data_IF_707846199713
#
_entry.id   IF_707846199713
#
_cell.length_a   1.000
_cell.length_b   1.000
_cell.length_c   1.000
_cell.angle_alpha   90.00
_cell.angle_beta   90.00
_cell.angle_gamma   90.00
#
_symmetry.space_group_name_H-M   'P 1'
#
loop_
_entity.id
_entity.type
_entity.pdbx_description
1 polymer ?
#
# COMPACT_ATOMS: atom_id res chain seq x y z
N UNK A 1 -14.63 15.82 39.04
CA UNK A 1 -14.48 15.86 37.46
C UNK A 1 -13.00 16.10 37.34
N UNK A 2 -12.52 15.53 37.29
CA UNK A 2 -11.24 15.44 36.59
C UNK A 2 -11.02 16.32 35.32
N UNK A 3 -10.51 17.39 35.51
CA UNK A 3 -9.98 17.94 34.16
C UNK A 3 -9.40 17.05 33.39
N UNK A 4 -10.06 16.90 32.41
CA UNK A 4 -9.79 16.51 31.14
C UNK A 4 -8.31 16.81 30.18
N UNK A 5 -7.37 15.76 30.62
CA UNK A 5 -6.17 16.26 30.01
C UNK A 5 -6.26 16.06 28.92
N UNK A 6 -5.34 17.46 28.82
CA UNK A 6 -5.44 17.80 27.24
C UNK A 6 -4.43 16.63 26.60
N UNK A 7 -4.88 16.09 25.16
CA UNK A 7 -4.03 14.95 24.47
C UNK A 7 -3.43 15.13 23.41
N UNK A 8 -2.13 15.02 23.12
CA UNK A 8 -1.66 14.84 21.64
C UNK A 8 -1.80 13.17 21.09
N UNK A 9 -2.37 13.23 20.17
CA UNK A 9 -2.15 11.71 19.26
C UNK A 9 -1.21 11.81 18.06
N UNK A 10 -0.55 11.18 17.91
CA UNK A 10 1.06 10.98 16.99
C UNK A 10 0.39 9.82 16.08
N UNK A 11 0.19 9.85 14.83
CA UNK A 11 0.07 8.69 13.63
C UNK A 11 1.25 8.57 12.93
N UNK A 12 1.83 7.35 13.79
CA UNK A 12 3.45 6.77 13.07
C UNK A 12 3.07 5.72 12.75
N UNK A 13 4.03 5.09 11.66
CA UNK A 13 3.84 4.15 10.87
C UNK A 13 4.73 2.92 11.93
N UNK A 14 5.67 2.84 12.38
CA UNK A 14 6.29 2.15 13.34
C UNK A 14 6.56 2.04 14.73
N UNK A 15 6.48 0.68 15.60
CA UNK A 15 6.95 1.37 17.07
C UNK A 15 8.22 1.86 17.30
N UNK A 16 9.07 1.52 16.00
CA UNK A 16 10.40 2.22 16.56
C UNK A 16 10.58 3.83 16.71
N UNK A 17 9.50 4.65 15.68
CA UNK A 17 9.46 5.67 15.84
C UNK A 17 9.06 6.60 16.97
N UNK A 18 8.31 5.43 17.95
CA UNK A 18 7.58 6.11 19.28
C UNK A 18 8.81 5.92 20.24
N UNK A 19 9.66 5.12 19.98
CA UNK A 19 11.14 4.22 20.93
C UNK A 19 12.10 5.76 20.99
N UNK A 20 11.92 6.83 19.82
CA UNK A 20 13.16 7.64 19.06
C UNK A 20 12.43 8.81 20.01
N UNK A 21 11.15 8.66 19.80
CA UNK A 21 10.14 10.19 20.17
C UNK A 21 9.88 10.18 21.68
N UNK A 22 9.80 9.62 22.12
CA UNK A 22 9.26 9.29 23.67
C UNK A 22 10.28 10.30 24.23
N UNK A 23 11.66 10.25 24.78
CA UNK A 23 12.37 11.35 25.14
C UNK A 23 12.25 12.85 24.90
N UNK A 24 11.78 12.77 23.85
CA UNK A 24 11.82 14.29 23.06
C UNK A 24 10.48 14.83 23.29
N UNK A 25 9.75 14.12 23.31
CA UNK A 25 7.62 14.51 23.46
C UNK A 25 7.53 14.85 24.69
N UNK A 26 8.04 13.82 25.49
CA UNK A 26 8.34 14.57 27.20
C UNK A 26 8.66 16.08 27.14
N UNK A 27 9.80 16.47 26.70
CA UNK A 27 9.90 18.00 26.42
C UNK A 27 8.97 18.95 26.28
N UNK A 28 8.55 18.45 25.00
CA UNK A 28 7.86 19.23 24.14
C UNK A 28 6.49 19.43 24.41
N UNK A 29 6.07 18.24 25.15
CA UNK A 29 4.57 18.55 25.65
C UNK A 29 4.59 17.94 27.17
N UNK A 30 5.10 18.85 27.94
CA UNK A 30 5.38 18.40 29.45
C UNK A 30 4.54 18.61 30.15
N UNK A 31 2.91 19.13 29.50
CA UNK A 31 1.69 18.67 30.54
C UNK A 31 0.41 18.16 30.26
N UNK A 32 0.69 17.33 28.19
CA UNK A 32 -0.07 16.95 27.90
C UNK A 32 -0.25 15.26 27.97
N UNK A 33 -1.16 14.62 27.85
CA UNK A 33 -1.14 12.91 27.33
C UNK A 33 -0.60 12.74 26.35
N UNK A 34 0.35 12.05 26.13
CA UNK A 34 0.84 11.81 24.77
C UNK A 34 0.47 10.36 23.93
N UNK A 35 -0.23 10.11 23.34
CA UNK A 35 -0.56 8.95 22.83
C UNK A 35 -0.14 8.93 21.61
N UNK A 36 0.24 7.59 21.11
CA UNK A 36 0.68 7.57 19.46
C UNK A 36 0.22 6.45 18.68
N UNK A 37 -0.24 5.87 17.72
CA UNK A 37 -0.95 5.09 17.09
C UNK A 37 -0.31 4.76 15.71
N UNK A 38 -0.15 3.19 15.97
CA UNK A 38 0.81 2.68 14.82
C UNK A 38 -0.12 2.09 13.61
N UNK A 39 0.47 3.00 12.24
CA UNK A 39 -0.41 2.27 10.96
C UNK A 39 0.05 1.07 10.19
N UNK A 40 1.38 0.40 11.04
CA UNK A 40 1.83 -1.08 10.72
C UNK A 40 2.54 -0.81 9.08
N UNK A 41 2.81 0.21 8.58
CA UNK A 41 3.01 0.22 7.08
C UNK A 41 2.10 -0.19 6.02
N UNK A 42 1.14 -1.25 6.44
CA UNK A 42 -0.05 -1.19 5.62
C UNK A 42 -1.00 -1.07 5.81
N UNK A 43 -0.93 -0.09 6.81
CA UNK A 43 -2.27 0.91 7.47
C UNK A 43 -3.00 -0.34 8.05
N UNK A 44 -3.86 0.53 8.85
CA UNK A 44 -5.28 -0.19 10.02
C UNK A 44 -5.95 -1.00 9.03
N UNK A 45 -6.40 0.02 8.16
CA UNK A 45 -7.52 -0.65 7.25
C UNK A 45 -7.68 -1.33 5.56
N UNK A 46 -7.70 -2.34 5.32
CA UNK A 46 -7.81 -3.10 4.04
C UNK A 46 -9.00 -2.74 3.00
N UNK A 47 -8.84 -2.79 1.97
CA UNK A 47 -9.71 -2.96 0.73
C UNK A 47 -10.84 -4.15 1.17
N UNK A 48 -12.06 -3.44 0.78
CA UNK A 48 -13.91 -4.05 1.30
C UNK A 48 -13.46 -4.12 -0.17
N UNK A 49 -13.74 -5.23 -1.01
CA UNK A 49 -14.26 -5.80 -2.15
C UNK A 49 -15.28 -6.19 -2.19
N UNK A 50 -16.00 -5.66 -3.48
CA UNK A 50 -17.79 -5.79 -3.75
C UNK A 50 -17.37 -7.41 -3.68
N UNK A 51 -19.09 -8.16 -3.30
CA UNK A 51 -19.30 -9.30 -3.60
C UNK A 51 -20.25 -9.16 -4.51
N UNK A 52 -20.40 -10.49 -4.91
CA UNK A 52 -21.75 -11.37 -6.00
C UNK A 52 -21.49 -10.07 -7.11
N UNK A 53 -20.52 -9.54 -7.47
CA UNK A 53 -20.31 -9.51 -8.82
C UNK A 53 -20.28 -10.42 -9.89
N UNK A 54 -21.05 -10.15 -10.85
CA UNK A 54 -21.49 -10.54 -11.95
C UNK A 54 -20.67 -10.71 -12.94
N UNK A 55 -20.49 -11.56 -14.32
CA UNK A 55 -19.86 -11.43 -15.62
C UNK A 55 -20.43 -10.01 -16.03
N UNK A 56 -21.69 -9.76 -15.73
CA UNK A 56 -21.63 -8.35 -16.50
C UNK A 56 -21.39 -7.37 -16.09
N UNK A 57 -20.77 -7.37 -14.47
CA UNK A 57 -20.46 -6.30 -14.02
C UNK A 57 -19.06 -5.93 -14.29
N UNK A 58 -18.64 -6.63 -14.80
CA UNK A 58 -16.85 -7.04 -15.25
C UNK A 58 -16.62 -5.91 -16.46
N UNK A 59 -15.76 -5.49 -17.01
CA UNK A 59 -14.99 -5.01 -15.53
C UNK A 59 -15.61 -3.35 -14.79
N UNK A 60 -15.12 -3.85 -13.55
CA UNK A 60 -15.50 -2.92 -12.65
C UNK A 60 -14.72 -1.69 -12.55
N UNK A 61 -15.07 -0.86 -11.62
CA UNK A 61 -14.82 0.31 -11.70
C UNK A 61 -15.15 1.39 -10.70
N UNK A 62 -15.01 1.23 -9.49
CA UNK A 62 -14.98 1.92 -8.31
C UNK A 62 -14.34 2.64 -7.91
N UNK A 63 -14.94 3.40 -6.34
CA UNK A 63 -14.19 4.02 -5.49
C UNK A 63 -13.67 2.73 -4.13
N UNK A 64 -12.30 3.10 -3.80
CA UNK A 64 -12.07 2.18 -3.04
C UNK A 64 -12.73 2.62 -1.85
N UNK A 65 -13.60 1.29 -0.85
CA UNK A 65 -14.10 0.64 -0.04
C UNK A 65 -13.28 -0.13 1.01
N UNK A 66 -13.20 0.44 2.00
CA UNK A 66 -12.22 -0.19 3.39
C UNK A 66 -13.48 -0.77 4.56
N UNK A 67 -12.19 -1.84 4.87
CA UNK A 67 -12.79 -2.52 6.15
C UNK A 67 -11.67 -2.78 7.25
N UNK A 68 -11.53 -2.79 8.50
CA UNK A 68 -10.42 -3.20 9.56
C UNK A 68 -10.06 -4.12 9.18
N UNK A 69 -8.24 -3.83 8.99
CA UNK A 69 -7.72 -5.02 8.74
C UNK A 69 -7.84 -6.09 10.24
N UNK A 70 -7.64 -7.16 9.49
CA UNK A 70 -7.65 -8.31 10.81
C UNK A 70 -5.93 -8.69 10.81
N UNK A 71 -5.39 -8.83 11.88
CA UNK A 71 -4.26 -9.84 12.40
C UNK A 71 -4.28 -10.88 12.45
N UNK A 72 -3.47 -11.67 11.89
CA UNK A 72 -3.82 -13.16 11.98
C UNK A 72 -2.24 -13.91 13.38
N UNK A 73 -1.74 -12.64 13.88
CA UNK A 73 -1.03 -12.79 14.94
C UNK A 73 -1.17 -12.22 16.16
N UNK A 74 -0.79 -12.83 17.40
CA UNK A 74 -1.12 -11.50 18.27
C UNK A 74 -1.13 -9.94 18.52
N UNK A 75 -2.38 -9.75 18.64
CA UNK A 75 -2.64 -8.31 18.38
C UNK A 75 -1.52 -7.47 18.65
N UNK A 76 -0.88 -6.32 18.17
CA UNK A 76 0.29 -5.49 18.51
C UNK A 76 -0.61 -4.42 18.83
N UNK A 77 0.18 -4.05 19.93
CA UNK A 77 -0.71 -2.95 20.74
C UNK A 77 -0.29 -1.85 19.56
N UNK A 78 -1.39 -1.67 19.13
CA UNK A 78 -1.75 -0.37 18.32
C UNK A 78 -1.30 1.07 18.98
N UNK A 79 -1.91 1.30 19.96
CA UNK A 79 -1.79 2.69 21.02
C UNK A 79 -0.37 2.03 21.76
N UNK A 80 -0.15 3.20 22.22
CA UNK A 80 1.12 3.50 22.93
C UNK A 80 0.28 4.80 23.96
N UNK A 81 1.02 4.91 24.75
CA UNK A 81 1.36 6.45 25.52
C UNK A 81 2.98 6.30 25.92
N UNK A 82 3.49 7.79 25.12
CA UNK A 82 4.60 8.36 25.23
C UNK A 82 4.90 9.26 26.88
N UNK A 83 5.54 8.60 27.69
CA UNK A 83 5.04 8.96 29.09
C UNK A 83 6.99 8.82 29.77
N UNK A 84 6.80 9.95 30.29
CA UNK A 84 8.51 10.14 31.03
C UNK A 84 9.54 9.24 29.86
N UNK A 85 9.79 9.90 29.31
CA UNK A 85 10.71 9.28 27.96
C UNK A 85 10.59 7.82 27.62
N UNK A 86 9.51 6.92 27.73
CA UNK A 86 9.00 5.84 27.66
C UNK A 86 7.78 5.39 26.69
N UNK A 87 7.99 3.97 25.84
CA UNK A 87 6.90 4.07 25.31
C UNK A 87 6.20 2.78 25.76
N UNK A 88 4.77 3.17 26.95
CA UNK A 88 3.87 2.06 27.91
C UNK A 88 2.92 1.82 26.89
N UNK A 89 2.49 0.57 27.10
CA UNK A 89 1.49 -0.27 26.23
C UNK A 89 -0.08 0.09 26.37
N UNK A 90 -0.84 0.43 26.01
CA UNK A 90 -2.17 0.46 26.27
C UNK A 90 -3.12 -0.62 25.82
N UNK A 91 -4.13 -0.82 26.44
CA UNK A 91 -5.35 -1.77 26.18
C UNK A 91 -6.67 -0.44 25.41
N UNK A 92 -6.12 1.05 25.29
CA UNK A 92 -6.92 1.96 23.99
C UNK A 92 -6.91 1.40 22.76
N UNK A 93 -8.12 1.50 22.02
CA UNK A 93 -8.41 1.25 20.65
C UNK A 93 -8.39 2.71 19.51
N UNK A 94 -7.39 2.54 18.59
CA UNK A 94 -7.21 3.59 17.88
C UNK A 94 -8.25 4.57 17.71
N UNK A 95 -9.73 4.40 17.10
CA UNK A 95 -10.57 4.48 16.93
C UNK A 95 -11.13 5.71 17.68
N UNK A 96 -11.05 5.31 19.11
CA UNK A 96 -11.65 6.20 20.25
C UNK A 96 -10.57 7.18 20.70
N UNK A 97 -8.86 7.06 20.35
CA UNK A 97 -8.24 7.95 21.13
C UNK A 97 -8.06 9.06 20.28
N UNK A 98 -7.94 8.65 19.09
CA UNK A 98 -8.55 9.83 17.76
C UNK A 98 -10.02 10.56 17.96
N UNK A 99 -11.13 9.62 17.94
CA UNK A 99 -11.93 10.88 18.33
C UNK A 99 -11.98 11.63 19.54
N UNK A 100 -11.47 11.40 20.82
CA UNK A 100 -10.99 11.62 21.85
C UNK A 100 -10.27 12.99 22.07
N UNK A 101 -8.93 12.95 20.98
CA UNK A 101 -7.32 13.67 20.65
C UNK A 101 -7.97 15.21 20.77
N UNK A 102 -7.14 15.51 21.59
CA UNK A 102 -7.25 17.31 21.45
C UNK A 102 -6.65 17.71 19.87
N UNK A 103 -5.49 17.40 19.54
CA UNK A 103 -4.94 17.90 18.85
C UNK A 103 -3.91 16.27 17.99
N UNK A 104 -4.23 16.20 16.73
CA UNK A 104 -4.15 14.58 15.77
C UNK A 104 -2.78 15.39 15.22
N UNK A 105 -1.32 14.43 15.05
CA UNK A 105 0.04 14.38 14.23
C UNK A 105 -0.39 13.51 13.16
N UNK A 106 0.71 14.26 12.34
CA UNK A 106 0.51 13.18 11.11
C UNK A 106 2.41 12.91 11.40
N UNK A 107 2.71 11.81 12.21
CA UNK A 107 4.09 11.09 11.70
C UNK A 107 4.76 9.98 11.39
N UNK A 108 4.06 9.74 10.09
CA UNK A 108 4.45 8.45 9.14
C UNK A 108 5.39 8.67 8.66
N UNK A 109 5.90 7.97 7.49
CA UNK A 109 7.14 8.02 6.86
C UNK A 109 6.52 9.09 5.72
N UNK A 110 7.60 9.94 5.12
CA UNK A 110 7.34 11.04 4.32
C UNK A 110 7.06 10.65 2.85
N UNK A 111 5.71 9.60 2.74
CA UNK A 111 5.72 9.21 1.41
C UNK A 111 4.24 8.82 1.22
N UNK A 112 3.89 8.49 0.53
CA UNK A 112 2.76 8.20 -0.19
C UNK A 112 1.94 7.12 0.45
N UNK A 113 2.61 6.18 1.03
CA UNK A 113 1.72 5.01 1.45
C UNK A 113 1.39 5.86 2.71
N UNK A 114 2.74 6.09 3.68
CA UNK A 114 2.26 7.21 5.44
C UNK A 114 1.29 8.41 4.90
N UNK A 115 1.27 8.81 3.79
CA UNK A 115 0.00 10.08 3.78
C UNK A 115 -0.97 9.46 3.46
N UNK A 116 -2.02 8.26 3.00
CA UNK A 116 -2.42 7.30 2.52
C UNK A 116 -3.24 6.70 3.59
N UNK A 117 -2.19 5.85 4.65
CA UNK A 117 -2.80 5.38 5.80
C UNK A 117 -3.00 6.22 6.70
N UNK A 118 -2.54 7.64 6.99
CA UNK A 118 -2.85 8.62 7.47
C UNK A 118 -4.25 8.98 7.21
N UNK A 119 -4.57 9.79 5.97
CA UNK A 119 -5.77 10.00 5.79
C UNK A 119 -6.77 8.90 5.90
N UNK A 120 -6.48 7.98 5.52
CA UNK A 120 -7.93 6.84 5.44
C UNK A 120 -7.98 6.43 6.69
N UNK A 121 -7.09 6.08 7.85
CA UNK A 121 -7.43 6.17 8.86
C UNK A 121 -8.50 6.71 9.91
N UNK A 122 -8.13 8.46 9.73
CA UNK A 122 -8.82 10.10 9.94
C UNK A 122 -9.89 9.43 9.32
N UNK A 123 -10.37 9.05 7.91
CA UNK A 123 -11.30 9.11 7.62
C UNK A 123 -12.71 8.34 7.90
N UNK A 124 -11.97 6.96 8.54
CA UNK A 124 -12.98 5.74 8.88
C UNK A 124 -13.36 6.26 10.51
N UNK A 125 -11.97 6.59 11.23
CA UNK A 125 -12.52 7.63 12.50
C UNK A 125 -13.28 7.84 12.71
N UNK A 126 -13.39 9.35 12.15
CA UNK A 126 -14.11 11.07 12.12
C UNK A 126 -14.57 11.02 11.11
N UNK A 127 -14.71 10.60 10.54
CA UNK A 127 -15.46 11.21 8.54
C UNK A 127 -14.62 11.88 7.92
N UNK A 128 -15.16 11.73 6.22
CA UNK A 128 -14.49 12.31 5.56
C UNK A 128 -14.06 14.09 5.86
N UNK A 129 -15.15 14.81 5.90
CA UNK A 129 -15.08 16.20 6.66
C UNK A 129 -14.05 16.73 7.73
N UNK A 130 -13.96 15.60 8.95
CA UNK A 130 -13.54 16.10 10.06
C UNK A 130 -11.97 15.73 9.29
N UNK A 131 -11.94 14.75 8.62
CA UNK A 131 -10.41 14.44 8.57
C UNK A 131 -9.81 14.85 7.39
N UNK A 132 -10.74 15.97 6.37
CA UNK A 132 -9.54 16.77 5.69
C UNK A 132 -9.55 17.90 6.31
N UNK A 133 -9.81 18.23 7.97
CA UNK A 133 -9.27 19.17 8.21
C UNK A 133 -7.80 19.62 8.44
N UNK A 134 -7.14 20.79 8.29
CA UNK A 134 -5.47 21.40 8.61
C UNK A 134 -4.91 20.28 9.34
N UNK A 135 -3.98 19.73 9.57
CA UNK A 135 -3.55 19.20 10.95
C UNK A 135 -1.76 19.17 11.20
N UNK A 136 -1.20 19.45 12.34
CA UNK A 136 0.12 19.89 12.54
C UNK A 136 0.47 18.37 12.10
N UNK A 137 1.66 18.32 10.92
CA UNK A 137 2.96 17.16 10.69
C UNK A 137 4.24 17.28 10.90
N UNK A 138 4.85 16.05 11.29
CA UNK A 138 5.80 16.28 11.28
C UNK A 138 6.82 14.85 10.32
N UNK A 139 7.46 15.75 9.86
CA UNK A 139 7.57 14.86 8.57
C UNK A 139 9.81 14.13 9.02
N UNK A 140 9.56 13.07 9.60
CA UNK A 140 10.58 12.16 9.90
C UNK A 140 11.19 11.58 8.73
N UNK A 141 12.23 12.50 8.90
CA UNK A 141 13.36 12.03 7.61
C UNK A 141 14.88 11.18 8.08
N UNK A 142 14.78 11.20 9.68
CA UNK A 142 15.38 10.20 10.08
C UNK A 142 14.72 10.05 11.32
N UNK A 143 15.64 8.97 12.38
CA UNK A 143 14.90 8.77 13.40
C UNK A 143 16.25 8.90 14.89
N UNK A 144 17.34 9.55 14.47
CA UNK A 144 18.24 9.96 15.50
C UNK A 144 17.56 11.11 15.84
N UNK A 145 18.33 11.34 16.76
CA UNK A 145 17.96 13.01 18.05
C UNK A 145 18.13 13.90 16.98
N UNK A 146 18.83 14.23 16.38
CA UNK A 146 18.45 15.66 15.58
C UNK A 146 18.09 15.99 14.78
N UNK A 147 17.60 15.11 13.77
CA UNK A 147 16.78 14.93 12.60
C UNK A 147 15.27 14.84 13.41
N UNK A 148 15.04 14.29 14.70
CA UNK A 148 13.40 14.40 15.24
C UNK A 148 13.18 15.65 16.08
N UNK A 149 13.92 15.93 16.44
CA UNK A 149 14.22 17.25 16.60
C UNK A 149 14.00 18.68 16.15
N UNK A 150 14.42 18.70 15.00
CA UNK A 150 14.31 18.77 13.45
C UNK A 150 13.24 19.07 13.24
N UNK A 151 12.76 17.86 13.26
CA UNK A 151 11.31 17.82 12.46
C UNK A 151 10.18 18.17 13.55
N UNK A 152 10.28 18.47 14.32
CA UNK A 152 9.31 18.82 15.96
C UNK A 152 9.59 20.71 16.00
N UNK A 153 10.51 20.90 15.90
CA UNK A 153 10.86 22.94 16.29
C UNK A 153 10.26 23.20 14.74
N UNK A 154 10.49 22.33 13.39
CA UNK A 154 10.07 22.83 12.51
C UNK A 154 8.74 21.95 11.84
N UNK A 155 7.85 21.69 12.68
CA UNK A 155 6.67 21.28 12.23
C UNK A 155 6.25 22.03 11.26
N UNK A 156 5.59 21.11 10.56
CA UNK A 156 4.63 21.90 9.38
C UNK A 156 2.99 21.64 9.12
N UNK A 157 2.06 21.57 8.45
CA UNK A 157 0.76 20.84 8.38
C UNK A 157 0.37 19.47 7.39
N UNK A 158 -0.56 19.29 7.32
CA UNK A 158 -1.40 18.34 6.05
C UNK A 158 -1.42 19.04 5.17
N UNK A 159 -1.49 20.71 5.27
CA UNK A 159 -1.64 21.59 3.68
C UNK A 159 0.06 21.64 3.28
N UNK A 160 0.92 21.06 3.90
CA UNK A 160 1.99 21.52 3.35
C UNK A 160 2.50 21.06 2.07
N UNK A 161 2.61 21.78 1.00
CA UNK A 161 2.76 21.03 -0.50
C UNK A 161 3.16 19.96 -0.72
N UNK A 162 4.30 19.46 0.02
CA UNK A 162 4.69 17.81 0.28
C UNK A 162 3.98 16.69 0.18
N UNK A 163 3.69 16.82 1.60
CA UNK A 163 2.16 16.16 2.13
C UNK A 163 1.23 16.20 0.79
N UNK A 164 0.18 17.24 0.35
CA UNK A 164 -0.18 16.93 -0.36
C UNK A 164 -0.23 16.38 -1.48
N UNK A 165 1.08 16.36 -1.89
CA UNK A 165 1.62 15.46 -3.20
C UNK A 165 1.69 14.35 -2.86
N UNK A 166 1.93 13.51 -1.64
CA UNK A 166 2.04 12.63 -1.48
C UNK A 166 0.90 11.77 -1.44
N UNK A 167 -0.35 12.81 -0.54
CA UNK A 167 -1.51 11.92 -0.71
C UNK A 167 -2.33 11.75 -1.93
N UNK A 168 -2.15 12.64 -2.51
CA UNK A 168 -2.53 12.17 -3.96
C UNK A 168 -1.82 11.10 -4.76
N UNK A 169 -0.98 10.90 -4.81
CA UNK A 169 -0.10 10.05 -5.05
C UNK A 169 -0.71 8.73 -4.61
N UNK A 170 -0.94 8.50 -3.24
CA UNK A 170 -1.30 7.58 -2.16
C UNK A 170 -2.78 7.15 -2.70
N UNK A 171 -3.67 8.15 -3.04
CA UNK A 171 -4.95 8.11 -3.58
C UNK A 171 -5.50 7.48 -5.02
N UNK A 172 -4.40 7.72 -6.09
CA UNK A 172 -4.22 7.17 -6.98
C UNK A 172 -3.31 6.25 -7.41
N UNK A 173 -2.77 5.72 -6.47
CA UNK A 173 -2.29 4.25 -6.24
C UNK A 173 -3.42 3.36 -5.56
N UNK A 174 -4.20 3.95 -4.44
CA UNK A 174 -5.51 2.68 -3.89
C UNK A 174 -6.12 3.31 -5.18
N UNK A 175 -6.82 3.70 -5.65
CA UNK A 175 -7.76 3.72 -6.67
C UNK A 175 -7.73 2.86 -7.82
N UNK A 176 -6.25 2.60 -8.22
CA UNK A 176 -5.80 1.74 -9.18
C UNK A 176 -5.97 0.45 -8.39
N UNK A 177 -5.37 0.03 -7.50
CA UNK A 177 -4.93 -1.10 -6.87
C UNK A 177 -6.18 -1.77 -6.30
N UNK A 178 -7.21 -0.77 -5.77
CA UNK A 178 -8.42 -1.37 -5.55
C UNK A 178 -9.31 -2.13 -7.01
N UNK A 179 -9.35 -1.18 -7.75
CA UNK A 179 -10.09 -1.96 -8.57
C UNK A 179 -9.43 -2.96 -9.87
N UNK A 180 -8.00 -2.33 -9.59
CA UNK A 180 -7.34 -3.67 -10.52
C UNK A 180 -7.19 -4.96 -9.85
N UNK A 181 -7.28 -5.04 -8.55
CA UNK A 181 -7.33 -6.37 -7.77
C UNK A 181 -8.89 -6.96 -7.63
N UNK A 182 -10.17 -6.09 -7.49
CA UNK A 182 -11.28 -6.54 -7.78
C UNK A 182 -11.44 -7.30 -9.65
N UNK A 183 -10.97 -6.96 -9.99
CA UNK A 183 -10.94 -7.54 -11.69
C UNK A 183 -10.18 -8.51 -11.62
N UNK A 184 -8.88 -8.49 -11.27
CA UNK A 184 -8.07 -9.74 -11.11
C UNK A 184 -8.66 -10.53 -10.67
N UNK A 185 -9.14 -10.54 -9.27
CA UNK A 185 -9.78 -11.97 -8.85
C UNK A 185 -10.85 -12.39 -9.06
N UNK A 186 -11.44 -11.58 -9.56
CA UNK A 186 -12.87 -12.62 -10.93
C UNK A 186 -12.06 -12.84 -12.01
N UNK A 187 -11.45 -12.16 -12.95
CA UNK A 187 -10.95 -13.05 -14.24
C UNK A 187 -9.32 -13.40 -14.07
N UNK A 188 -8.94 -13.47 -13.05
CA UNK A 188 -7.68 -14.13 -13.18
C UNK A 188 -7.71 -15.27 -12.07
N UNK A 189 -8.32 -15.12 -10.89
CA UNK A 189 -8.65 -16.48 -10.26
C UNK A 189 -9.40 -17.48 -10.51
N UNK A 190 -10.08 -17.24 -11.58
CA UNK A 190 -10.51 -18.97 -12.78
C UNK A 190 -9.32 -19.25 -13.22
N UNK A 191 -8.54 -18.22 -13.82
CA UNK A 191 -7.44 -18.98 -14.94
C UNK A 191 -6.24 -19.57 -13.61
N UNK A 192 -6.17 -18.79 -12.49
CA UNK A 192 -5.12 -19.77 -11.74
C UNK A 192 -5.73 -20.74 -10.99
N UNK A 193 -6.87 -20.71 -10.56
CA UNK A 193 -7.48 -22.63 -10.18
C UNK A 193 -7.45 -23.72 -11.72
N UNK A 194 -7.72 -23.15 -12.73
CA UNK A 194 -7.60 -24.59 -13.73
C UNK A 194 -5.98 -24.70 -13.92
N UNK A 195 -4.96 -23.93 -13.69
CA UNK A 195 -3.83 -24.43 -13.27
C UNK A 195 -3.68 -25.07 -11.88
N UNK A 196 -4.01 -25.41 -10.85
CA UNK A 196 -3.84 -25.63 -9.89
C UNK A 196 -3.97 -25.09 -8.89
N UNK A 197 -3.43 -23.90 -8.68
CA UNK A 197 -3.13 -22.59 -8.16
C UNK A 197 -4.13 -22.26 -6.50
N UNK A 198 -3.79 -22.84 -5.28
CA UNK A 198 -4.59 -22.38 -4.23
C UNK A 198 -4.82 -20.59 -4.47
N UNK A 199 -5.91 -20.27 -4.73
CA UNK A 199 -6.27 -18.85 -4.59
C UNK A 199 -6.76 -18.29 -3.35
N UNK A 200 -6.87 -19.64 -2.55
CA UNK A 200 -6.92 -19.04 -0.54
C UNK A 200 -6.34 -18.17 -0.32
N UNK A 201 -5.28 -18.67 -0.38
CA UNK A 201 -3.71 -17.98 -0.04
C UNK A 201 -2.64 -17.39 -0.78
N UNK A 202 -3.31 -16.82 -2.24
CA UNK A 202 -2.33 -16.79 -3.37
C UNK A 202 -3.28 -15.68 -4.67
N UNK A 203 -2.72 -13.98 -4.48
CA UNK A 203 -3.47 -13.17 -4.97
C UNK A 203 -2.61 -12.45 -6.16
N UNK A 204 -2.95 -12.68 -7.34
CA UNK A 204 -2.10 -12.32 -8.47
C UNK A 204 -2.27 -11.03 -8.47
N UNK A 205 -1.10 -10.24 -8.01
CA UNK A 205 -0.59 -7.98 -7.89
C UNK A 205 -0.02 -8.46 -9.64
N UNK A 206 -0.52 -7.11 -10.09
CA UNK A 206 -0.28 -6.20 -11.09
C UNK A 206 1.32 -6.69 -11.54
N UNK A 207 2.49 -6.12 -10.70
CA UNK A 207 3.44 -6.95 -10.65
C UNK A 207 3.85 -7.90 -10.57
N UNK A 208 3.60 -9.19 -10.16
CA UNK A 208 3.62 -10.37 -10.63
C UNK A 208 3.55 -10.41 -11.63
N UNK A 209 2.05 -10.49 -12.25
CA UNK A 209 2.24 -10.94 -13.80
C UNK A 209 2.99 -10.28 -14.64
N UNK A 210 3.26 -8.96 -14.14
CA UNK A 210 4.33 -8.45 -15.64
C UNK A 210 6.15 -8.92 -15.29
N UNK A 211 5.83 -9.37 -13.76
CA UNK A 211 7.24 -9.78 -13.89
C UNK A 211 7.26 -11.53 -14.33
N UNK A 212 6.17 -12.21 -13.95
CA UNK A 212 5.86 -13.44 -14.64
C UNK A 212 6.52 -13.41 -16.45
N UNK A 213 5.20 -12.71 -17.16
CA UNK A 213 5.46 -12.48 -18.22
C UNK A 213 7.51 -12.07 -18.68
N UNK A 214 8.04 -11.11 -17.85
CA UNK A 214 9.22 -11.23 -18.31
C UNK A 214 10.13 -12.54 -18.44
N UNK A 215 9.64 -12.95 -17.04
CA UNK A 215 10.18 -14.58 -16.73
C UNK A 215 10.10 -15.65 -18.03
N UNK A 216 8.86 -15.30 -18.50
CA UNK A 216 8.54 -16.06 -19.68
C UNK A 216 9.23 -16.02 -21.10
N UNK A 217 9.74 -14.76 -21.41
CA UNK A 217 10.67 -14.47 -22.52
C UNK A 217 11.87 -14.63 -22.23
N UNK A 218 12.30 -14.83 -21.43
CA UNK A 218 14.21 -14.89 -20.46
C UNK A 218 14.34 -16.11 -20.05
N UNK A 219 15.48 -16.69 -20.05
CA UNK A 219 16.09 -17.75 -19.60
C UNK A 219 15.76 -17.48 -18.20
N UNK A 220 16.47 -18.32 -17.48
CA UNK A 220 16.77 -18.43 -16.08
C UNK A 220 17.84 -17.38 -15.29
N UNK A 221 17.50 -16.51 -14.40
CA UNK A 221 18.26 -15.32 -13.48
C UNK A 221 18.25 -15.28 -11.88
N UNK A 222 19.34 -15.12 -11.85
CA UNK A 222 19.86 -15.22 -10.76
C UNK A 222 18.38 -14.40 -9.55
N UNK A 223 18.20 -14.35 -8.42
CA UNK A 223 17.24 -13.64 -7.80
C UNK A 223 17.68 -12.06 -7.25
N UNK A 224 18.84 -12.33 -6.78
CA UNK A 224 19.45 -10.53 -7.18
C UNK A 224 19.57 -9.98 -7.98
N UNK A 225 19.69 -10.34 -9.53
CA UNK A 225 19.58 -9.76 -10.79
C UNK A 225 18.35 -9.43 -10.75
N UNK A 226 16.94 -10.35 -10.61
CA UNK A 226 15.63 -9.55 -10.58
C UNK A 226 15.81 -9.15 -10.13
N UNK A 227 15.70 -8.64 -8.71
CA UNK A 227 15.53 -7.66 -7.46
C UNK A 227 16.56 -6.27 -8.51
N UNK A 228 17.62 -6.04 -8.95
CA UNK A 228 18.02 -5.19 -9.44
C UNK A 228 17.00 -4.61 -10.82
N UNK A 229 16.95 -6.07 -11.28
CA UNK A 229 15.60 -5.58 -12.88
C UNK A 229 14.22 -4.79 -12.17
N UNK A 230 13.75 -5.54 -10.89
CA UNK A 230 12.45 -4.80 -10.66
C UNK A 230 13.10 -3.11 -9.82
N UNK A 231 13.92 -3.32 -9.03
CA UNK A 231 14.52 -2.08 -9.04
C UNK A 231 14.63 -0.59 -10.02
N UNK A 232 15.19 -1.04 -10.93
CA UNK A 232 15.11 -0.25 -12.36
C UNK A 232 14.26 -0.89 -13.62
N UNK A 233 13.36 -1.11 -13.55
CA UNK A 233 12.61 -1.91 -14.80
C UNK A 233 12.49 -0.76 -15.57
N UNK A 234 13.12 -1.25 -16.92
CA UNK A 234 13.24 -1.23 -18.13
C UNK A 234 12.03 -0.79 -19.18
N UNK A 235 10.57 -1.37 -18.60
CA UNK A 235 9.62 -1.56 -19.78
C UNK A 235 10.28 -1.93 -20.94
N UNK A 236 9.46 -0.89 -21.40
CA UNK A 236 9.73 -1.35 -22.88
C UNK A 236 10.39 -0.62 -23.92
N UNK A 237 11.12 0.13 -23.07
CA UNK A 237 11.79 1.72 -23.46
C UNK A 237 11.24 2.64 -23.79
N UNK A 238 9.89 2.97 -24.02
CA UNK A 238 9.43 4.09 -23.89
C UNK A 238 9.15 5.11 -23.13
N UNK A 239 9.58 4.79 -21.94
CA UNK A 239 9.53 5.75 -20.50
C UNK A 239 10.51 5.12 -19.98
N UNK A 240 11.31 6.22 -18.98
CA UNK A 240 12.48 6.26 -18.43
C UNK A 240 12.24 4.99 -17.49
N UNK A 241 13.59 4.82 -16.74
CA UNK A 241 13.60 3.38 -16.21
C UNK A 241 12.37 3.47 -14.41
N UNK A 242 11.62 2.63 -13.96
CA UNK A 242 10.66 2.67 -13.48
C UNK A 242 10.63 1.79 -12.40
N UNK A 243 10.31 1.69 -11.00
CA UNK A 243 10.06 0.72 -10.10
C UNK A 243 9.00 0.01 -10.17
N UNK A 244 9.17 -1.56 -10.35
CA UNK A 244 8.39 -2.67 -10.60
C UNK A 244 8.03 -3.17 -8.86
N UNK A 245 7.38 -2.57 -8.42
CA UNK A 245 7.04 -2.87 -6.87
C UNK A 245 7.67 -1.92 -5.84
N UNK A 246 7.16 -1.60 -4.87
CA UNK A 246 8.17 -1.02 -3.44
C UNK A 246 8.94 -2.06 -3.12
N UNK A 247 10.39 -1.36 -2.50
CA UNK A 247 11.18 -2.11 -1.84
C UNK A 247 10.78 -3.17 -1.19
N UNK A 248 9.50 -3.11 0.06
CA UNK A 248 8.85 -3.55 0.90
C UNK A 248 8.51 -4.75 0.18
N UNK A 249 7.87 -5.14 -1.26
CA UNK A 249 6.96 -5.88 -1.87
C UNK A 249 7.23 -6.72 -2.86
N UNK A 250 8.98 -6.40 -3.23
CA UNK A 250 10.04 -7.17 -4.54
C UNK A 250 10.08 -8.56 -4.20
N UNK A 251 10.29 -8.82 -2.56
CA UNK A 251 10.45 -10.35 -2.20
C UNK A 251 9.45 -11.24 -2.27
N UNK A 252 8.34 -10.46 -1.38
CA UNK A 252 7.02 -11.48 -1.31
C UNK A 252 5.76 -11.68 -2.89
N UNK A 253 6.58 -10.77 -4.09
CA UNK A 253 6.49 -10.62 -5.69
C UNK A 253 7.08 -12.15 -5.58
N UNK A 254 8.28 -12.03 -5.47
CA UNK A 254 9.40 -12.90 -6.52
C UNK A 254 8.49 -14.28 -5.18
N UNK A 255 8.49 -14.35 -4.25
CA UNK A 255 7.99 -15.61 -2.77
C UNK A 255 6.71 -16.02 -3.25
N UNK A 256 5.97 -15.07 -3.68
CA UNK A 256 4.57 -15.38 -3.46
C UNK A 256 4.38 -15.98 -5.31
N UNK A 257 5.44 -15.57 -6.45
CA UNK A 257 5.40 -16.64 -7.42
C UNK A 257 5.51 -18.02 -7.32
N UNK A 258 6.92 -17.99 -6.50
CA UNK A 258 7.43 -19.44 -5.93
C UNK A 258 6.40 -20.28 -5.59
N UNK A 259 5.80 -19.44 -4.59
CA UNK A 259 4.39 -20.59 -3.14
C UNK A 259 3.54 -21.20 -4.50
N UNK A 260 3.61 -20.20 -5.58
CA UNK A 260 2.20 -20.49 -5.90
C UNK A 260 2.39 -21.68 -7.35
N UNK A 261 3.64 -22.17 -7.19
CA UNK A 261 4.57 -22.47 -8.47
C UNK A 261 4.22 -22.07 -9.73
N UNK A 262 4.29 -20.68 -10.17
CA UNK A 262 3.99 -20.32 -11.07
C UNK A 262 5.48 -19.92 -11.62
N UNK A 263 6.68 -19.58 -11.05
CA UNK A 263 7.83 -19.72 -11.27
C UNK A 263 8.68 -20.81 -10.58
N UNK A 264 9.60 -21.36 -10.57
CA UNK A 264 10.60 -22.26 -9.95
C UNK A 264 11.59 -21.69 -9.52
N UNK A 265 12.23 -22.15 -8.35
CA UNK A 265 13.93 -21.95 -7.74
C UNK A 265 14.71 -23.01 -7.88
N UNK A 266 15.72 -23.22 -8.29
CA UNK A 266 16.89 -24.21 -8.31
C UNK A 266 18.18 -23.49 -8.62
N UNK A 267 19.38 -23.58 -8.03
CA UNK A 267 20.86 -23.46 -7.39
C UNK A 267 20.44 -22.39 -7.38
N UNK A 268 19.74 -20.85 -6.88
CA UNK A 268 19.80 -19.80 -6.74
C UNK A 268 19.05 -19.03 -8.03
N UNK A 269 18.72 -19.87 -9.08
CA UNK A 269 18.24 -19.49 -10.49
C UNK A 269 16.97 -19.48 -10.20
N UNK A 270 16.06 -18.62 -10.96
CA UNK A 270 14.69 -18.06 -10.94
C UNK A 270 14.12 -18.48 -12.50
N UNK A 271 12.94 -19.22 -12.50
CA UNK A 271 12.66 -19.20 -13.82
C UNK A 271 10.98 -19.87 -13.74
N UNK A 272 10.31 -19.10 -14.95
CA UNK A 272 9.15 -19.83 -15.22
C UNK A 272 9.05 -21.22 -15.07
N UNK A 273 7.75 -21.94 -14.56
CA UNK A 273 7.48 -22.96 -14.25
C UNK A 273 6.82 -23.43 -15.90
N UNK A 274 5.92 -24.88 -15.84
CA UNK A 274 5.35 -25.17 -16.44
C UNK A 274 4.05 -24.33 -16.76
N UNK A 275 3.42 -24.90 -15.42
CA UNK A 275 2.19 -24.20 -14.79
C UNK A 275 2.25 -22.76 -14.81
N UNK A 276 3.32 -22.01 -14.66
CA UNK A 276 3.60 -20.36 -15.24
C UNK A 276 2.67 -20.38 -16.79
N UNK A 277 3.40 -20.95 -17.25
CA UNK A 277 3.65 -20.97 -18.93
C UNK A 277 1.85 -21.30 -19.35
N UNK A 278 1.51 -22.04 -19.04
CA UNK A 278 -0.21 -22.62 -18.65
C UNK A 278 -1.08 -21.47 -18.52
N UNK A 279 -0.36 -20.96 -17.45
CA UNK A 279 -1.63 -20.08 -16.64
C UNK A 279 -1.31 -18.70 -17.61
N UNK A 280 -0.32 -18.25 -17.96
CA UNK A 280 0.16 -17.42 -19.08
C UNK A 280 -0.93 -17.43 -20.45
N UNK A 281 -0.91 -18.93 -20.92
CA UNK A 281 -1.67 -19.50 -21.67
C UNK A 281 -3.64 -19.17 -22.02
N UNK A 282 -3.79 -19.04 -20.90
CA UNK A 282 -5.37 -18.78 -20.51
C UNK A 282 -5.41 -17.32 -20.17
N UNK A 283 -4.86 -16.52 -20.40
CA UNK A 283 -4.65 -14.64 -20.55
C UNK A 283 -4.67 -14.10 -22.14
N UNK A 284 -5.58 -13.45 -22.32
CA UNK A 284 -5.01 -12.79 -23.42
C UNK A 284 -3.49 -11.90 -23.54
N UNK A 285 -2.84 -11.86 -24.96
CA UNK A 285 -1.55 -11.33 -24.94
C UNK A 285 -1.59 -10.10 -24.61
N UNK A 286 -2.35 -9.21 -24.81
CA UNK A 286 -1.86 -7.75 -23.71
C UNK A 286 -2.47 -8.06 -22.81
N UNK A 287 -2.55 -8.75 -21.91
CA UNK A 287 -2.47 -8.34 -20.09
C UNK A 287 -0.89 -7.92 -19.90
N UNK A 288 -0.06 -8.37 -20.96
CA UNK A 288 1.31 -7.97 -20.74
C UNK A 288 1.79 -6.90 -20.79
N UNK A 289 1.73 -5.46 -20.17
CA UNK A 289 2.17 -4.17 -19.98
C UNK A 289 3.31 -4.01 -19.08
N UNK A 290 4.46 -4.32 -19.96
CA UNK A 290 5.92 -4.07 -19.39
C UNK A 290 5.63 -2.41 -18.73
N UNK A 291 4.99 -1.82 -19.25
CA UNK A 291 5.05 -0.07 -19.10
C UNK A 291 4.45 0.56 -18.03
N UNK A 292 3.78 -0.50 -17.88
CA UNK A 292 2.39 -0.14 -16.40
C UNK A 292 3.28 0.49 -15.39
N UNK A 293 4.17 -0.13 -14.67
CA UNK A 293 4.80 0.49 -13.63
C UNK A 293 4.96 2.43 -13.97
N UNK A 294 5.87 2.36 -15.19
CA UNK A 294 5.93 4.11 -15.86
C UNK A 294 4.37 4.61 -16.06
N UNK A 295 3.66 4.42 -16.29
CA UNK A 295 2.46 4.94 -16.36
C UNK A 295 1.74 5.04 -14.85
N UNK A 296 1.47 3.76 -13.97
CA UNK A 296 1.12 4.34 -12.85
C UNK A 296 1.96 5.82 -11.64
N UNK A 297 3.12 5.93 -12.27
CA UNK A 297 4.45 6.96 -11.97
C UNK A 297 3.42 8.25 -12.35
N UNK A 298 3.24 8.53 -13.56
CA UNK A 298 2.57 9.34 -14.00
C UNK A 298 0.98 9.44 -13.57
N UNK A 299 0.39 8.71 -13.15
CA UNK A 299 -0.84 9.06 -13.31
C UNK A 299 -1.54 9.47 -11.84
N UNK A 300 -0.36 9.21 -10.64
CA UNK A 300 0.04 9.43 -9.79
C UNK A 300 0.01 10.89 -9.69
N UNK A 301 1.28 11.54 -10.66
CA UNK A 301 1.43 12.75 -10.49
C UNK A 301 0.34 13.42 -10.77
N UNK A 302 -0.32 13.09 -11.81
CA UNK A 302 -1.35 13.85 -12.80
C UNK A 302 -2.93 13.73 -11.54
N UNK A 303 -2.81 13.49 -10.42
CA UNK A 303 -3.85 13.38 -9.58
C UNK A 303 -4.51 14.30 -9.47
N UNK A 304 -6.07 14.44 -9.30
CA UNK A 304 -6.80 13.73 -9.64
C UNK A 304 -7.42 13.28 -11.07
N UNK A 305 -6.85 14.52 -12.13
CA UNK A 305 -6.74 14.74 -13.31
C UNK A 305 -6.81 13.36 -14.46
N UNK A 306 -5.74 12.26 -13.86
CA UNK A 306 -5.37 10.78 -14.78
C UNK A 306 -6.64 9.74 -14.41
N UNK A 307 -7.75 10.49 -13.35
CA UNK A 307 -8.53 9.15 -13.10
C UNK A 307 -9.35 8.53 -14.10
N UNK A 308 -9.99 9.01 -15.37
CA UNK A 308 -10.21 8.78 -16.52
C UNK A 308 -9.60 7.93 -17.34
N UNK A 309 -7.94 8.26 -17.11
CA UNK A 309 -6.92 7.66 -17.88
C UNK A 309 -6.77 5.89 -16.98
N UNK A 310 -6.77 5.79 -15.75
CA UNK A 310 -7.13 4.96 -14.99
C UNK A 310 -8.27 4.00 -15.78
N UNK A 311 -9.96 4.62 -15.40
CA UNK A 311 -10.11 3.78 -15.75
C UNK A 311 -10.52 3.19 -17.31
N UNK A 312 -9.95 4.25 -17.95
CA UNK A 312 -10.11 4.09 -19.33
C UNK A 312 -9.27 2.69 -19.61
N UNK A 313 -8.05 2.66 -19.24
CA UNK A 313 -6.79 1.38 -19.03
C UNK A 313 -7.57 0.66 -18.59
N UNK A 314 -7.87 0.41 -16.55
CA UNK A 314 -8.67 -0.89 -16.33
C UNK A 314 -9.80 -1.64 -17.33
N UNK A 315 -10.63 -0.60 -17.76
CA UNK A 315 -12.10 -1.44 -18.67
C UNK A 315 -11.35 -1.54 -20.09
N UNK A 316 -10.04 -1.17 -21.07
CA UNK A 316 -9.51 -1.50 -21.77
C UNK A 316 -8.95 -3.19 -21.99
N UNK A 317 -8.10 -2.95 -20.29
CA UNK A 317 -6.84 -3.99 -19.92
C UNK A 317 -8.12 -5.67 -19.71
N UNK A 318 -8.95 -5.06 -18.50
CA UNK A 318 -9.57 -6.55 -17.87
C UNK A 318 -11.11 -6.94 -19.32
N UNK A 319 -11.45 -5.82 -20.19
CA UNK A 319 -12.35 -5.99 -21.07
C UNK A 319 -11.56 -6.75 -22.44
N UNK A 320 -10.39 -6.76 -22.71
CA UNK A 320 -9.98 -7.89 -23.41
C UNK A 320 -10.18 -9.29 -23.13
N UNK A 321 -9.13 -9.22 -21.70
CA UNK A 321 -9.11 -10.33 -21.09
C UNK A 321 -10.66 -11.10 -20.73
N UNK A 322 -11.83 -10.68 -20.96
CA UNK A 322 -13.17 -10.86 -20.72
C UNK A 322 -13.51 -12.03 -21.92
N UNK A 323 -13.17 -10.72 -23.05
CA UNK A 323 -13.77 -11.72 -24.30
C UNK A 323 -12.70 -12.79 -24.71
N UNK A 324 -11.58 -12.91 -24.60
CA UNK A 324 -10.88 -13.88 -24.59
C UNK A 324 -10.97 -14.95 -23.53
N UNK A 325 -11.73 -15.18 -22.70
CA UNK A 325 -12.25 -15.99 -21.83
C UNK A 325 -13.46 -16.27 -22.96
N UNK A 326 -14.27 -15.62 -22.86
CA UNK A 326 -16.01 -15.74 -23.83
C UNK A 326 -15.34 -16.29 -24.87
N UNK A 327 -14.43 -16.92 -25.61
CA UNK A 327 -13.82 -17.00 -26.72
C UNK A 327 -13.68 -18.56 -26.72
N UNK A 328 -13.00 -19.08 -25.52
CA UNK A 328 -12.40 -20.32 -25.48
C UNK A 328 -13.55 -21.20 -24.38
#
# INVERSE_FOLDING_TARGET
MSVLQSSVVLILEKPVQARFLAPLVATYWPRQRVLAVYTLYLGLYEFRYPRGLTFSDLPYTGNPAWKERTFNYAHPALVVELSSGEVCKTALEPAQVIASATTIWYGCDPDASGANAYQVLLTQCLGAEAAAVERPAMFLTGLDKTSIQKALDASTTTEDPLFQTWLKKGEAKRFFDFNYNVNALALFGASLRNVGVDTANYGLSKYSLQLLYFLNSCSQHHEWRLFNLMDRWPGTGRYGPSSLGSVASRAFIVEGLISARLVERAEGLVCISNRGREFLGQLHPDCQDQDLPARLAEWQIEWPASRKKIERYLRTFFGKQLRFKSSL
#
